data_IF_029756108768
#
_entry.id   IF_029756108768
#
_cell.length_a   1.000
_cell.length_b   1.000
_cell.length_c   1.000
_cell.angle_alpha   90.00
_cell.angle_beta   90.00
_cell.angle_gamma   90.00
#
_symmetry.space_group_name_H-M   'P 1'
#
loop_
_entity.id
_entity.type
_entity.pdbx_description
1 polymer ?
#
# COMPACT_ATOMS: atom_id res chain seq x y z
N UNK A 1 34.60 4.25 2.05
CA UNK A 1 33.74 5.42 2.21
C UNK A 1 32.45 4.96 2.74
N UNK A 2 32.28 4.05 3.83
CA UNK A 2 31.83 2.73 4.39
C UNK A 2 30.81 3.13 5.77
N UNK A 3 29.97 3.35 5.54
CA UNK A 3 28.29 3.17 6.91
C UNK A 3 29.01 3.17 8.20
N UNK A 4 29.07 4.31 9.09
CA UNK A 4 28.67 4.34 10.40
C UNK A 4 28.94 5.32 10.86
N UNK A 5 27.93 6.33 11.20
CA UNK A 5 28.11 7.63 11.71
C UNK A 5 26.29 7.72 12.83
N UNK A 6 25.79 6.75 12.28
CA UNK A 6 24.06 6.98 12.84
C UNK A 6 24.00 6.92 14.24
N UNK A 7 24.45 5.80 15.30
CA UNK A 7 24.03 4.80 16.00
C UNK A 7 24.79 5.74 16.85
N UNK A 8 24.54 6.75 17.99
CA UNK A 8 25.42 6.64 19.53
C UNK A 8 24.30 6.52 20.28
N UNK A 9 24.27 5.17 20.81
CA UNK A 9 24.11 4.42 21.63
C UNK A 9 24.86 4.03 22.68
N UNK A 10 24.75 4.22 23.96
CA UNK A 10 26.13 4.22 25.06
C UNK A 10 26.18 2.69 25.57
N UNK A 11 27.43 1.91 25.43
CA UNK A 11 27.57 0.93 25.49
C UNK A 11 27.36 0.13 26.88
N UNK A 12 26.85 0.41 27.82
CA UNK A 12 26.38 -0.20 28.79
C UNK A 12 25.07 -1.06 29.37
N UNK A 13 24.07 -0.55 28.32
CA UNK A 13 22.90 -1.02 28.48
C UNK A 13 22.18 -1.91 27.47
N UNK A 14 23.22 -2.67 26.76
CA UNK A 14 22.44 -2.84 25.40
C UNK A 14 22.46 -4.03 24.84
N UNK A 15 23.21 -5.17 25.94
CA UNK A 15 23.13 -6.45 25.86
C UNK A 15 22.41 -7.95 26.15
N UNK A 16 21.08 -7.62 27.01
CA UNK A 16 20.15 -8.42 27.75
C UNK A 16 18.97 -8.15 27.09
N UNK A 17 18.37 -7.21 26.81
CA UNK A 17 16.85 -7.26 26.28
C UNK A 17 16.85 -6.35 24.92
N UNK A 18 17.63 -6.25 23.78
CA UNK A 18 17.47 -5.83 22.54
C UNK A 18 17.77 -7.13 21.58
N UNK A 19 18.37 -7.95 22.08
CA UNK A 19 18.59 -9.37 21.01
C UNK A 19 17.69 -10.28 20.21
N UNK A 20 16.31 -10.50 20.69
CA UNK A 20 15.35 -11.73 20.30
C UNK A 20 14.12 -10.99 19.61
N UNK A 21 13.92 -10.18 20.09
CA UNK A 21 12.54 -9.67 19.05
C UNK A 21 12.59 -8.71 17.80
N UNK A 22 13.23 -7.54 17.81
CA UNK A 22 13.60 -6.36 16.69
C UNK A 22 14.23 -7.41 15.30
N UNK A 23 14.81 -8.47 15.39
CA UNK A 23 15.48 -8.68 14.27
C UNK A 23 14.44 -9.96 13.20
N UNK A 24 12.92 -9.61 13.82
CA UNK A 24 12.19 -10.27 12.91
C UNK A 24 11.54 -9.36 12.37
N UNK A 25 11.85 -8.31 11.53
CA UNK A 25 11.55 -7.39 10.78
C UNK A 25 11.18 -8.08 10.23
N UNK A 26 9.10 -8.06 10.24
CA UNK A 26 8.39 -9.39 9.30
C UNK A 26 8.06 -7.85 7.96
N UNK A 27 9.05 -8.76 7.19
CA UNK A 27 8.55 -8.22 5.62
C UNK A 27 7.45 -8.41 5.69
N UNK A 28 6.57 -7.09 5.42
CA UNK A 28 5.27 -7.20 5.32
C UNK A 28 5.38 -7.08 4.30
N UNK A 29 4.80 -8.27 3.76
CA UNK A 29 4.92 -9.02 1.92
C UNK A 29 4.48 -8.09 1.63
N UNK A 30 4.98 -7.51 0.46
CA UNK A 30 4.46 -6.50 -0.89
C UNK A 30 3.16 -6.49 -0.88
N UNK A 31 2.43 -8.17 -1.05
CA UNK A 31 0.78 -8.48 -1.21
C UNK A 31 0.08 -7.41 0.05
N UNK A 32 0.27 -7.49 1.36
CA UNK A 32 -0.11 -7.22 2.32
C UNK A 32 -0.38 -5.41 2.23
N UNK A 33 0.41 -5.00 1.74
CA UNK A 33 0.73 -3.48 1.05
C UNK A 33 0.06 -3.23 -0.21
N UNK A 34 -0.34 -3.94 -0.75
CA UNK A 34 -0.84 -4.14 -1.99
C UNK A 34 -2.57 -3.81 -1.98
N UNK A 35 -2.72 -4.89 -0.67
CA UNK A 35 -4.35 -5.31 0.00
C UNK A 35 -4.81 -4.20 0.53
N UNK A 36 -4.01 -3.58 1.32
CA UNK A 36 -4.33 -2.49 1.75
C UNK A 36 -4.86 -0.86 1.24
N UNK A 37 -3.69 -0.62 -0.17
CA UNK A 37 -4.01 -0.25 -1.22
C UNK A 37 -5.13 -0.11 -1.74
N UNK A 38 -5.61 -1.45 -2.16
CA UNK A 38 -6.73 -1.70 -2.54
C UNK A 38 -7.71 -1.63 -2.13
N UNK A 39 -8.09 -1.58 -0.61
CA UNK A 39 -8.78 -1.33 0.15
C UNK A 39 -9.41 -0.08 -0.06
N UNK A 40 -8.28 0.80 -0.14
CA UNK A 40 -8.68 2.45 -0.22
C UNK A 40 -8.83 2.60 -1.31
N UNK A 41 -8.26 2.18 -2.61
CA UNK A 41 -9.23 2.27 -3.56
C UNK A 41 -10.14 2.06 -4.16
N UNK A 42 -11.11 0.56 -3.69
CA UNK A 42 -12.55 0.31 -3.68
C UNK A 42 -13.20 1.47 -2.53
N UNK A 43 -12.98 2.07 -1.76
CA UNK A 43 -13.27 2.90 -1.14
C UNK A 43 -13.40 4.29 -1.81
N UNK A 44 -12.32 4.80 -2.28
CA UNK A 44 -12.61 6.26 -3.02
C UNK A 44 -12.91 6.27 -4.55
N UNK A 45 -13.15 4.98 -5.15
CA UNK A 45 -14.21 4.62 -6.09
C UNK A 45 -15.40 4.65 -5.52
N UNK A 46 -15.95 4.33 -4.81
CA UNK A 46 -17.25 4.45 -3.80
C UNK A 46 -17.77 5.68 -3.69
N UNK A 47 -17.21 6.52 -2.37
CA UNK A 47 -16.96 7.39 -1.68
C UNK A 47 -16.95 8.76 -2.74
N UNK A 48 -16.20 8.58 -3.97
CA UNK A 48 -16.15 9.77 -4.72
C UNK A 48 -16.28 9.40 -6.49
N UNK A 49 -16.28 10.84 -7.11
CA UNK A 49 -16.34 10.71 -8.66
C UNK A 49 -15.01 10.60 -9.32
N UNK A 50 -13.80 10.85 -8.20
CA UNK A 50 -12.46 10.90 -9.10
C UNK A 50 -12.10 10.07 -10.04
N UNK A 51 -11.14 10.39 -10.71
CA UNK A 51 -10.35 10.04 -12.10
C UNK A 51 -9.84 9.15 -11.36
N UNK A 52 -9.97 7.83 -12.30
CA UNK A 52 -8.84 6.73 -12.14
C UNK A 52 -7.72 7.03 -11.93
N UNK A 53 -6.86 7.58 -12.45
CA UNK A 53 -5.14 8.17 -12.53
C UNK A 53 -5.23 9.26 -11.21
N UNK A 54 -5.87 9.54 -10.64
CA UNK A 54 -6.27 10.56 -9.16
C UNK A 54 -6.19 9.54 -7.74
N UNK A 55 -6.79 8.69 -7.95
CA UNK A 55 -6.97 7.58 -6.78
C UNK A 55 -5.93 6.77 -7.28
N UNK A 56 -5.00 6.67 -8.05
CA UNK A 56 -3.70 6.01 -8.74
C UNK A 56 -2.63 6.59 -7.92
N UNK A 57 -2.51 8.07 -7.93
CA UNK A 57 -1.40 8.79 -7.35
C UNK A 57 -1.71 8.50 -6.05
N UNK A 58 -2.70 8.96 -5.03
CA UNK A 58 -2.86 8.86 -4.07
C UNK A 58 -2.71 7.47 -2.99
N UNK A 59 -2.93 6.02 -3.93
CA UNK A 59 -2.21 4.94 -3.30
C UNK A 59 -0.93 4.76 -3.44
N UNK A 60 -0.48 5.88 -4.17
CA UNK A 60 1.01 5.25 -4.28
C UNK A 60 1.09 4.19 -5.70
N UNK A 61 0.49 4.15 -7.10
CA UNK A 61 0.87 4.02 -7.89
C UNK A 61 1.64 5.34 -9.03
N UNK A 62 2.44 5.00 -9.79
CA UNK A 62 3.36 6.01 -10.99
C UNK A 62 2.03 5.83 -12.25
N UNK A 63 1.16 5.39 -12.41
CA UNK A 63 0.05 5.40 -13.31
C UNK A 63 -1.33 4.64 -13.01
N UNK A 64 -1.97 5.04 -14.13
CA UNK A 64 -3.36 4.45 -13.97
C UNK A 64 -2.91 3.58 -14.36
N UNK A 65 -2.40 2.81 -15.06
CA UNK A 65 -2.45 1.80 -16.13
C UNK A 65 -1.66 0.52 -14.92
N UNK A 66 -0.80 0.90 -14.37
CA UNK A 66 0.29 0.20 -13.47
C UNK A 66 -0.98 -0.27 -12.24
N UNK A 67 -1.87 1.04 -11.48
CA UNK A 67 -2.95 0.72 -10.20
C UNK A 67 -4.02 -0.54 -11.46
N UNK A 68 -4.36 -0.25 -12.69
CA UNK A 68 -5.80 -0.89 -12.79
C UNK A 68 -4.83 -2.22 -13.21
N UNK A 69 -3.88 -2.59 -13.68
CA UNK A 69 -2.75 -4.04 -13.45
C UNK A 69 -3.09 -4.72 -12.52
N UNK A 70 -2.44 -3.92 -11.42
CA UNK A 70 -2.79 -4.65 -9.96
C UNK A 70 -4.08 -4.82 -9.52
N UNK A 71 -5.14 -4.09 -9.80
CA UNK A 71 -6.33 -4.01 -9.90
C UNK A 71 -7.10 -5.28 -9.94
N UNK A 72 -6.66 -5.22 -11.11
CA UNK A 72 -7.46 -6.34 -11.96
C UNK A 72 -6.24 -8.14 -11.59
N UNK A 73 -5.49 -8.03 -11.39
CA UNK A 73 -4.75 -9.09 -10.77
C UNK A 73 -5.40 -9.23 -9.30
N UNK A 74 -5.57 -8.60 -8.45
CA UNK A 74 -6.36 -8.57 -6.98
C UNK A 74 -7.87 -8.88 -7.25
N UNK A 75 -8.17 -8.28 -7.83
CA UNK A 75 -10.25 -8.20 -7.95
C UNK A 75 -10.73 -9.18 -9.48
N UNK A 76 -10.01 -9.43 -9.93
CA UNK A 76 -10.29 -10.14 -11.64
C UNK A 76 -10.78 -8.82 -12.23
N UNK A 77 -11.52 -8.25 -12.18
CA UNK A 77 -11.94 -7.00 -13.14
C UNK A 77 -11.33 -5.92 -13.06
N UNK A 78 -11.54 -4.56 -13.75
CA UNK A 78 -11.18 -3.85 -14.19
C UNK A 78 -11.50 -2.81 -13.01
N UNK A 79 -10.83 -1.67 -12.41
CA UNK A 79 -11.36 -0.91 -11.55
C UNK A 79 -12.48 0.01 -12.58
N UNK A 80 -12.81 0.49 -13.85
CA UNK A 80 -13.51 0.95 -14.58
C UNK A 80 -14.66 0.35 -14.68
N UNK A 81 -14.80 -1.38 -14.54
CA UNK A 81 -16.01 -1.96 -14.72
C UNK A 81 -16.36 -1.92 -13.29
N UNK A 82 -15.65 -2.09 -12.61
CA UNK A 82 -15.83 -2.42 -10.82
C UNK A 82 -16.95 -0.89 -10.32
N UNK A 83 -16.26 0.40 -11.03
CA UNK A 83 -16.99 1.59 -10.82
C UNK A 83 -18.45 1.91 -11.35
N UNK A 84 -18.36 1.12 -12.79
CA UNK A 84 -19.66 0.81 -13.45
C UNK A 84 -20.45 0.16 -12.60
N UNK A 85 -20.38 -0.86 -12.46
CA UNK A 85 -21.18 -1.83 -11.55
C UNK A 85 -21.33 -1.44 -9.99
N UNK A 86 -20.27 -0.57 -9.55
CA UNK A 86 -21.32 0.07 -8.51
C UNK A 86 -22.02 1.17 -7.97
N UNK A 87 -21.90 1.97 -9.32
CA UNK A 87 -22.91 3.52 -9.82
C UNK A 87 -24.03 2.80 -9.15
N UNK A 88 -24.60 3.36 -7.76
CA UNK A 88 -26.21 3.46 -7.31
C UNK A 88 -26.94 3.29 -8.59
N UNK A 89 -28.02 2.46 -8.74
CA UNK A 89 -29.46 2.15 -10.00
C UNK A 89 -29.85 3.56 -9.38
N UNK A 90 -29.83 4.85 -10.51
CA UNK A 90 -30.70 5.79 -10.51
C UNK A 90 -30.69 6.69 -9.07
N UNK A 91 -29.63 8.25 -9.80
CA UNK A 91 -30.17 9.17 -9.40
C UNK A 91 -31.87 9.67 -9.66
#
# INVERSE_FOLDING_TARGET
MDSCDACKCSRAFARRICAPVFQSAWPIPRSLSDLWRMMIATRLMRDSDLQLAAIAAQIGYSSEYAFAHAFKRLHGISPGAYRRGWKKPGG
#
